data_IF_014076351358
#
_entry.id   IF_014076351358
#
_cell.length_a   1.000
_cell.length_b   1.000
_cell.length_c   1.000
_cell.angle_alpha   90.00
_cell.angle_beta   90.00
_cell.angle_gamma   90.00
#
_symmetry.space_group_name_H-M   'P 1'
#
loop_
_entity.id
_entity.type
_entity.pdbx_description
1 polymer ?
#
# COMPACT_ATOMS: atom_id res chain seq x y z
N UNK A 1 -6.82 -2.06 3.64
CA UNK A 1 -8.08 -1.92 3.23
C UNK A 1 -8.45 -2.89 4.25
N UNK A 2 -8.89 -2.20 5.08
CA UNK A 2 -9.80 -3.13 6.19
C UNK A 2 -11.44 -2.52 5.89
N UNK A 3 -12.00 -3.49 5.24
CA UNK A 3 -13.64 -3.35 5.45
C UNK A 3 -13.88 -4.02 6.54
N UNK A 4 -14.98 -3.49 7.60
CA UNK A 4 -15.36 -3.94 8.82
C UNK A 4 -15.76 -5.15 8.32
N UNK A 5 -15.44 -6.16 9.26
CA UNK A 5 -16.29 -7.71 9.14
C UNK A 5 -15.41 -8.71 8.48
N UNK A 6 -14.22 -8.41 7.31
CA UNK A 6 -13.67 -9.34 7.03
C UNK A 6 -12.21 -8.99 7.36
N UNK A 7 -11.42 -10.54 7.72
CA UNK A 7 -10.38 -10.01 8.05
C UNK A 7 -9.31 -10.71 6.76
N UNK A 8 -8.52 -9.96 6.91
CA UNK A 8 -7.15 -10.20 5.82
C UNK A 8 -6.20 -11.14 6.34
N UNK A 9 -5.62 -12.38 6.60
CA UNK A 9 -4.42 -12.75 7.36
C UNK A 9 -3.47 -12.25 6.65
N UNK A 10 -2.75 -11.20 7.51
CA UNK A 10 -1.54 -10.87 6.90
C UNK A 10 -0.48 -12.07 7.22
N UNK A 11 0.47 -12.18 6.20
CA UNK A 11 1.20 -13.75 5.89
C UNK A 11 1.29 -14.52 8.12
N UNK A 12 2.09 -13.44 8.70
CA UNK A 12 2.14 -13.59 10.12
C UNK A 12 1.47 -13.00 11.21
N UNK A 13 0.71 -12.17 10.85
CA UNK A 13 -0.14 -11.55 11.85
C UNK A 13 -1.58 -11.59 12.13
N UNK A 14 -2.13 -11.89 13.09
CA UNK A 14 -3.32 -11.69 13.00
C UNK A 14 -4.10 -10.16 12.86
N UNK A 15 -5.38 -10.31 12.37
CA UNK A 15 -6.01 -9.08 12.07
C UNK A 15 -6.07 -7.69 13.28
N UNK A 16 -5.84 -7.04 13.16
CA UNK A 16 -6.32 -6.19 14.16
C UNK A 16 -7.43 -5.18 13.82
N UNK A 17 -7.99 -5.63 15.31
CA UNK A 17 -9.32 -5.04 15.62
C UNK A 17 -8.91 -3.68 16.39
N UNK A 18 -9.93 -2.51 16.24
CA UNK A 18 -9.97 -1.57 16.59
C UNK A 18 -11.39 -0.89 16.90
N UNK A 19 -11.19 -0.38 18.81
CA UNK A 19 -12.35 -0.16 18.99
C UNK A 19 -12.27 1.18 19.54
N UNK A 20 -12.75 2.08 19.13
CA UNK A 20 -13.20 3.64 20.02
C UNK A 20 -13.66 3.62 21.13
N UNK A 21 -13.25 4.37 22.09
CA UNK A 21 -13.89 4.24 23.36
C UNK A 21 -13.84 5.85 23.54
N UNK A 22 -14.57 6.37 23.43
CA UNK A 22 -14.50 8.10 23.53
C UNK A 22 -12.89 8.80 22.77
N UNK A 23 -11.90 9.46 23.43
CA UNK A 23 -11.10 9.70 23.12
C UNK A 23 -9.71 8.80 22.90
N UNK A 24 -9.97 7.33 23.30
CA UNK A 24 -9.06 6.46 23.35
C UNK A 24 -9.47 5.04 22.72
N UNK A 25 -8.50 4.17 22.13
CA UNK A 25 -8.85 2.80 21.58
C UNK A 25 -8.11 1.56 22.38
N UNK A 26 -9.25 0.62 22.32
CA UNK A 26 -8.95 -0.24 22.51
C UNK A 26 -8.85 -1.37 21.18
N UNK A 27 -7.06 -2.01 21.39
CA UNK A 27 -6.36 -2.88 20.19
C UNK A 27 -6.46 -3.83 21.10
N UNK A 28 -6.63 -5.39 19.74
CA UNK A 28 -6.60 -6.64 20.16
C UNK A 28 -5.28 -7.45 19.73
N UNK A 29 -4.25 -6.95 19.91
CA UNK A 29 -2.48 -7.27 19.94
C UNK A 29 -2.32 -6.85 21.26
N UNK A 30 -0.95 -7.91 21.52
CA UNK A 30 0.20 -7.40 22.66
C UNK A 30 0.78 -6.02 22.36
N UNK A 31 1.30 -5.54 23.33
CA UNK A 31 2.10 -3.98 23.55
C UNK A 31 3.33 -4.49 22.63
N UNK A 32 3.89 -5.77 22.91
CA UNK A 32 4.97 -5.34 21.87
C UNK A 32 4.72 -5.60 20.58
N UNK A 33 3.69 -6.29 20.14
CA UNK A 33 3.17 -6.34 18.88
C UNK A 33 2.88 -5.40 18.44
N UNK A 34 1.83 -4.35 19.06
CA UNK A 34 1.69 -2.64 19.08
C UNK A 34 2.98 -1.89 18.70
N UNK A 35 3.98 -1.89 19.82
CA UNK A 35 5.06 -1.30 19.48
C UNK A 35 6.01 -1.73 18.50
N UNK A 36 5.72 -2.61 18.15
CA UNK A 36 6.57 -3.00 16.62
C UNK A 36 6.38 -3.17 15.48
N UNK A 37 4.79 -3.10 15.32
CA UNK A 37 4.80 -3.37 13.99
C UNK A 37 2.90 -2.35 13.97
N UNK A 38 2.40 -2.56 14.71
CA UNK A 38 0.98 -1.64 14.22
C UNK A 38 1.11 -0.14 14.56
N UNK A 39 1.88 0.58 15.35
CA UNK A 39 2.23 1.67 15.92
C UNK A 39 2.88 2.34 14.79
N UNK A 40 3.81 1.49 13.70
CA UNK A 40 4.51 1.97 12.41
C UNK A 40 3.82 2.12 11.53
N UNK A 41 2.88 0.81 11.51
CA UNK A 41 2.00 0.74 10.23
C UNK A 41 1.39 2.20 10.30
N UNK A 42 0.61 1.99 11.02
CA UNK A 42 -0.22 3.47 11.57
C UNK A 42 0.15 4.77 11.22
N UNK A 43 1.69 4.28 11.26
CA UNK A 43 2.31 6.08 11.14
C UNK A 43 2.29 6.83 12.02
N UNK A 44 2.13 6.44 13.60
CA UNK A 44 2.21 7.22 14.57
C UNK A 44 3.26 7.69 15.28
N UNK A 45 4.34 7.84 14.95
CA UNK A 45 5.14 8.21 15.11
C UNK A 45 5.88 9.71 14.53
N UNK A 46 4.90 9.96 13.69
CA UNK A 46 5.27 11.35 12.55
C UNK A 46 4.18 12.34 13.38
N UNK A 47 4.93 13.56 13.51
CA UNK A 47 4.01 14.41 14.20
C UNK A 47 3.38 15.24 13.14
N UNK A 48 1.99 14.75 13.25
CA UNK A 48 0.89 15.42 12.22
C UNK A 48 0.64 16.80 12.75
N UNK A 49 0.90 17.25 13.94
CA UNK A 49 0.45 18.41 14.68
C UNK A 49 1.76 19.56 14.05
N UNK A 50 2.74 18.94 14.35
CA UNK A 50 4.05 19.98 13.67
C UNK A 50 3.69 20.28 12.04
N UNK A 51 2.97 19.10 11.82
CA UNK A 51 2.76 19.67 9.82
C UNK A 51 1.67 20.51 9.63
N UNK A 52 0.78 20.12 10.75
CA UNK A 52 -0.15 21.14 10.55
C UNK A 52 0.11 22.80 11.11
N UNK A 53 0.89 22.71 11.99
CA UNK A 53 1.29 23.69 12.39
C UNK A 53 2.03 24.87 10.86
N UNK A 54 2.59 23.94 10.61
CA UNK A 54 3.49 24.43 9.28
C UNK A 54 2.49 24.46 8.00
N UNK A 55 1.96 23.77 7.69
CA UNK A 55 0.56 24.55 6.44
C UNK A 55 -0.05 25.64 6.99
N UNK A 56 -0.73 25.59 8.36
CA UNK A 56 -1.67 27.02 9.03
C UNK A 56 -1.05 28.24 8.78
N UNK A 57 0.23 28.20 8.84
CA UNK A 57 1.04 29.25 8.52
C UNK A 57 1.84 29.18 7.13
N UNK A 58 1.87 28.30 6.34
CA UNK A 58 1.99 28.89 5.08
C UNK A 58 1.85 29.67 4.17
N UNK A 59 0.68 30.35 4.35
CA UNK A 59 0.02 32.13 3.79
C UNK A 59 -0.98 31.21 2.32
N UNK A 60 -1.16 29.59 2.47
CA UNK A 60 -1.90 29.26 1.29
C UNK A 60 -3.33 28.53 1.57
N UNK A 61 -4.26 29.95 1.29
CA UNK A 61 -5.51 29.54 2.09
C UNK A 61 -6.27 28.26 1.29
N UNK A 62 -5.60 27.65 0.32
CA UNK A 62 -6.44 26.34 -0.33
C UNK A 62 -5.85 25.11 0.52
N UNK A 63 -4.38 25.37 0.85
CA UNK A 63 -3.76 24.53 1.27
C UNK A 63 -4.37 23.98 3.07
N UNK A 64 -4.45 25.26 3.17
CA UNK A 64 -5.22 25.37 5.11
C UNK A 64 -6.45 24.58 4.99
N UNK A 65 -7.54 25.11 3.98
CA UNK A 65 -8.82 24.34 3.98
C UNK A 65 -8.49 22.60 3.76
N UNK A 66 -7.65 22.63 3.00
CA UNK A 66 -7.64 20.94 2.37
C UNK A 66 -6.88 20.33 3.81
N UNK A 67 -5.86 20.87 4.47
CA UNK A 67 -5.96 20.39 6.05
C UNK A 67 -6.97 20.20 7.26
N UNK A 68 -7.71 21.43 7.34
CA UNK A 68 -8.73 21.43 8.31
C UNK A 68 -9.45 19.90 7.83
N UNK A 69 -9.65 20.34 6.48
CA UNK A 69 -11.21 18.90 6.03
C UNK A 69 -10.51 17.29 6.09
N UNK A 70 -9.17 17.10 5.54
CA UNK A 70 -8.57 16.40 6.18
C UNK A 70 -7.13 16.32 7.04
N UNK A 71 -7.70 16.67 8.13
CA UNK A 71 -7.40 16.53 9.93
C UNK A 71 -7.55 15.03 9.79
N UNK A 72 -6.56 14.41 10.61
CA UNK A 72 -6.32 13.08 11.66
C UNK A 72 -6.62 11.78 10.37
N UNK A 73 -6.05 12.27 9.01
CA UNK A 73 -6.03 11.41 8.19
C UNK A 73 -4.10 10.72 8.22
N UNK A 74 -3.63 9.93 7.93
CA UNK A 74 -2.63 9.29 7.83
C UNK A 74 -2.51 8.54 6.75
N UNK A 75 -0.61 8.68 5.90
CA UNK A 75 -0.12 7.80 5.27
C UNK A 75 0.20 6.60 6.26
N UNK A 76 -0.22 5.37 5.77
CA UNK A 76 0.25 4.35 6.42
C UNK A 76 1.09 3.26 5.85
N UNK A 77 2.06 2.74 6.52
CA UNK A 77 3.71 2.11 6.03
C UNK A 77 3.05 0.69 5.99
N UNK A 78 2.39 0.97 4.32
CA UNK A 78 1.62 -0.54 4.19
C UNK A 78 3.16 -1.50 3.56
N UNK A 79 2.97 -3.04 3.27
CA UNK A 79 3.71 -3.82 2.76
C UNK A 79 4.52 -3.50 1.42
N UNK A 80 5.54 -3.47 0.82
CA UNK A 80 5.80 -3.11 -0.62
C UNK A 80 5.75 -4.15 -1.26
N UNK A 81 5.36 -5.06 -0.80
CA UNK A 81 5.41 -6.59 -2.14
C UNK A 81 3.17 -6.30 -2.36
N UNK A 82 2.91 -6.30 -1.19
CA UNK A 82 1.18 -5.67 -1.43
C UNK A 82 0.92 -4.36 -2.09
N UNK A 83 1.62 -3.62 -1.77
CA UNK A 83 1.56 -2.26 -2.69
C UNK A 83 1.92 -2.07 -4.60
N UNK A 84 3.09 -3.28 -4.20
CA UNK A 84 3.41 -2.85 -6.03
C UNK A 84 2.47 -4.00 -6.65
N UNK A 85 2.00 -5.38 -5.96
CA UNK A 85 0.82 -5.92 -6.85
C UNK A 85 -0.59 -5.53 -6.97
N UNK A 86 -1.00 -4.61 -5.96
CA UNK A 86 -2.03 -3.97 -5.32
C UNK A 86 -2.67 -3.04 -6.61
N UNK A 87 -1.45 -2.13 -6.44
CA UNK A 87 -1.33 -1.07 -7.27
C UNK A 87 -1.23 -1.49 -8.83
N UNK A 88 -0.76 -2.78 -9.48
CA UNK A 88 -0.56 -3.36 -10.63
C UNK A 88 -2.50 -3.30 -10.84
N UNK A 89 -2.78 -4.36 -10.00
CA UNK A 89 -4.39 -4.82 -10.17
C UNK A 89 -5.29 -3.75 -10.27
N UNK A 90 -5.03 -2.48 -9.29
CA UNK A 90 -5.91 -1.20 -9.39
C UNK A 90 -5.93 -0.36 -10.99
N UNK A 91 -5.42 -0.68 -11.85
CA UNK A 91 -5.03 0.30 -12.91
C UNK A 91 -6.27 0.02 -13.73
N UNK A 92 -7.13 1.05 -14.22
CA UNK A 92 -8.23 1.40 -15.11
C UNK A 92 -9.55 0.72 -14.57
N UNK A 93 -9.47 0.12 -12.82
CA UNK A 93 -10.20 -0.48 -12.14
C UNK A 93 -10.91 0.03 -11.08
N UNK A 94 -12.15 -0.51 -10.40
CA UNK A 94 -12.73 0.06 -9.34
C UNK A 94 -12.34 -0.62 -7.61
N UNK A 95 -12.68 -0.04 -7.03
CA UNK A 95 -12.03 -0.32 -5.75
C UNK A 95 -12.98 -1.95 -4.91
N UNK A 96 -14.13 -1.79 -5.71
CA UNK A 96 -14.67 -3.64 -5.38
C UNK A 96 -14.18 -4.65 -6.32
N UNK A 97 -13.86 -4.30 -7.51
CA UNK A 97 -13.30 -5.05 -8.44
C UNK A 97 -11.75 -5.72 -7.83
N UNK A 98 -10.56 -4.17 -7.67
CA UNK A 98 -9.58 -4.42 -6.78
C UNK A 98 -9.82 -5.28 -5.93
N UNK A 99 -10.72 -5.22 -4.77
CA UNK A 99 -10.75 -5.86 -2.97
C UNK A 99 -10.74 -7.18 -3.77
N UNK A 100 -11.71 -7.08 -4.49
CA UNK A 100 -12.35 -8.90 -5.28
C UNK A 100 -11.24 -9.85 -5.64
N UNK A 101 -10.50 -8.79 -6.60
CA UNK A 101 -9.19 -9.47 -7.03
C UNK A 101 -8.06 -9.70 -6.30
N UNK A 102 -7.91 -9.29 -5.10
CA UNK A 102 -6.95 -9.21 -4.37
C UNK A 102 -7.16 -10.56 -3.66
N UNK A 103 -8.76 -10.45 -2.87
CA UNK A 103 -8.89 -11.42 -2.19
C UNK A 103 -9.18 -12.88 -2.50
N UNK A 104 -9.54 -12.70 -3.59
CA UNK A 104 -8.84 -14.58 -4.87
C UNK A 104 -7.77 -14.67 -4.67
N UNK A 105 -6.87 -13.40 -5.17
CA UNK A 105 -5.48 -13.80 -4.86
C UNK A 105 -4.86 -14.66 -3.73
N UNK A 106 -5.22 -13.59 -2.65
CA UNK A 106 -4.78 -14.27 -1.15
C UNK A 106 -5.57 -15.62 -0.84
N UNK A 107 -6.45 -15.72 -1.70
CA UNK A 107 -7.61 -17.56 -1.27
C UNK A 107 -6.56 -19.00 -2.03
N UNK A 108 -5.74 -18.33 -3.24
CA UNK A 108 -4.70 -19.73 -3.16
C UNK A 108 -3.59 -19.56 -2.24
N UNK A 109 -3.31 -19.18 -0.95
CA UNK A 109 -2.33 -19.78 -0.49
C UNK A 109 -2.24 -19.69 1.10
N UNK A 110 -3.59 -18.60 0.81
CA UNK A 110 -4.65 -18.97 2.24
C UNK A 110 -3.82 -16.95 3.23
N UNK A 111 -2.97 -16.44 2.27
CA UNK A 111 -2.38 -14.74 2.68
C UNK A 111 -1.90 -14.48 1.32
N UNK A 112 -1.49 -13.06 1.36
CA UNK A 112 -0.73 -12.52 0.10
C UNK A 112 0.10 -13.13 -0.28
N UNK A 113 0.40 -13.62 -1.72
CA UNK A 113 1.53 -14.75 -2.07
C UNK A 113 2.37 -13.30 -2.40
N UNK A 114 3.59 -13.66 -2.19
CA UNK A 114 5.11 -13.19 -3.15
C UNK A 114 5.37 -13.99 -3.26
N UNK A 115 6.73 -13.63 -3.91
CA UNK A 115 7.53 -14.35 -5.02
C UNK A 115 7.61 -15.94 -4.40
N UNK A 116 7.26 -16.79 -5.57
CA UNK A 116 7.84 -18.28 -4.95
C UNK A 116 6.36 -18.97 -4.40
N UNK A 117 5.16 -18.39 -3.37
CA UNK A 117 4.60 -18.64 -2.78
C UNK A 117 3.42 -19.56 -4.15
N UNK A 118 3.30 -19.00 -5.05
CA UNK A 118 2.03 -19.07 -5.73
C UNK A 118 2.92 -19.90 -7.55
N UNK A 119 2.01 -20.70 -8.07
CA UNK A 119 2.56 -21.02 -9.71
C UNK A 119 2.48 -20.00 -10.71
N UNK A 120 2.67 -19.18 -11.33
CA UNK A 120 2.76 -17.96 -11.92
C UNK A 120 1.67 -18.03 -13.07
N UNK A 121 0.98 -19.42 -13.20
CA UNK A 121 0.20 -19.73 -14.26
C UNK A 121 -0.79 -19.44 -13.85
N UNK A 122 -1.12 -19.42 -12.20
CA UNK A 122 -2.62 -19.75 -11.63
C UNK A 122 -3.25 -18.31 -12.50
N UNK A 123 -2.50 -16.71 -12.26
CA UNK A 123 -2.97 -15.67 -12.59
C UNK A 123 -3.38 -15.38 -13.95
N UNK A 124 -3.23 -16.63 -14.81
CA UNK A 124 -4.46 -16.83 -16.08
C UNK A 124 -5.92 -17.35 -15.83
N UNK A 125 -6.23 -17.62 -14.66
CA UNK A 125 -7.69 -17.97 -13.95
C UNK A 125 -8.03 -16.81 -13.96
N UNK A 126 -9.21 -16.33 -14.96
CA UNK A 126 -10.40 -15.86 -15.28
C UNK A 126 -10.53 -15.23 -14.08
N UNK A 127 -11.16 -16.24 -13.20
CA UNK A 127 -12.37 -15.88 -11.91
C UNK A 127 -11.23 -14.58 -11.09
N UNK A 128 -10.04 -14.72 -11.00
CA UNK A 128 -9.14 -13.47 -10.19
C UNK A 128 -9.22 -12.07 -10.24
N UNK A 129 -10.15 -12.03 -12.19
CA UNK A 129 -10.36 -10.91 -12.14
C UNK A 129 -9.60 -9.81 -13.01
N UNK A 130 -8.50 -10.54 -12.93
CA UNK A 130 -7.45 -9.67 -13.53
C UNK A 130 -7.17 -8.89 -15.15
N UNK A 131 -7.75 -9.74 -15.65
CA UNK A 131 -8.05 -9.23 -17.30
C UNK A 131 -6.32 -9.29 -17.77
N UNK A 132 -6.22 -7.83 -18.56
CA UNK A 132 -4.83 -7.47 -19.06
C UNK A 132 -3.84 -7.33 -18.12
N UNK A 133 -4.03 -7.57 -16.44
CA UNK A 133 -3.13 -6.99 -15.90
C UNK A 133 -2.05 -7.91 -15.71
N UNK A 134 -3.07 -9.72 -16.21
CA UNK A 134 -2.11 -11.07 -15.79
C UNK A 134 -0.93 -11.09 -16.25
N UNK A 135 -0.45 -10.03 -17.35
CA UNK A 135 1.03 -9.95 -18.20
C UNK A 135 2.05 -9.26 -16.82
N UNK A 136 1.50 -7.85 -16.69
CA UNK A 136 1.99 -7.32 -15.24
C UNK A 136 2.87 -7.76 -14.10
N UNK A 137 1.49 -8.65 -13.88
CA UNK A 137 1.81 -9.55 -12.37
C UNK A 137 2.56 -10.83 -12.74
N UNK A 138 2.22 -11.39 -13.61
CA UNK A 138 3.28 -12.60 -14.42
C UNK A 138 4.38 -11.77 -14.21
N UNK A 139 4.84 -10.99 -14.87
CA UNK A 139 6.54 -10.31 -15.30
C UNK A 139 6.97 -9.63 -13.94
N UNK A 140 5.94 -9.19 -12.84
CA UNK A 140 6.28 -8.85 -11.97
C UNK A 140 6.83 -10.02 -10.79
N UNK A 141 6.04 -11.07 -10.25
CA UNK A 141 6.43 -12.33 -9.62
C UNK A 141 7.67 -13.21 -10.38
N UNK A 142 8.10 -12.91 -11.53
CA UNK A 142 9.09 -13.36 -11.90
C UNK A 142 10.00 -12.42 -11.57
N UNK A 143 10.05 -11.45 -12.05
CA UNK A 143 11.22 -10.66 -11.66
C UNK A 143 11.55 -10.87 -10.05
N UNK A 144 10.21 -10.51 -9.09
CA UNK A 144 11.13 -11.14 -7.68
C UNK A 144 11.45 -12.12 -7.10
N UNK A 145 11.43 -13.50 -8.08
CA UNK A 145 11.74 -14.57 -8.12
C UNK A 145 12.88 -14.53 -8.13
N UNK A 146 13.32 -13.67 -9.72
CA UNK A 146 14.66 -13.67 -9.99
C UNK A 146 15.71 -12.91 -9.17
N UNK A 147 14.97 -11.66 -8.36
CA UNK A 147 15.37 -10.82 -7.79
C UNK A 147 14.90 -10.72 -6.82
N UNK A 148 15.33 -11.69 -5.87
CA UNK A 148 15.05 -11.46 -4.45
C UNK A 148 15.14 -9.87 -3.22
N UNK A 149 16.86 -9.95 -3.83
CA UNK A 149 17.38 -8.20 -3.24
C UNK A 149 16.56 -7.10 -3.43
N UNK A 150 15.10 -6.98 -3.88
CA UNK A 150 14.64 -6.26 -5.10
C UNK A 150 13.65 -5.11 -3.31
N UNK A 151 13.30 -6.18 -2.89
CA UNK A 151 12.49 -5.77 -1.91
C UNK A 151 13.20 -5.03 -0.54
N UNK A 152 14.51 -5.92 -0.59
CA UNK A 152 15.44 -5.17 0.21
C UNK A 152 16.31 -3.61 0.08
N UNK A 153 16.14 -3.48 -1.26
CA UNK A 153 17.08 -2.78 -1.90
C UNK A 153 15.81 -1.48 -1.90
N UNK A 154 14.77 -1.32 -2.45
CA UNK A 154 13.72 -0.32 -2.76
C UNK A 154 13.67 0.71 -1.50
N UNK A 155 13.71 0.12 -0.42
CA UNK A 155 13.71 1.08 0.94
C UNK A 155 15.26 1.99 0.76
N UNK A 156 16.28 1.45 0.58
CA UNK A 156 17.54 2.28 0.44
C UNK A 156 17.63 3.23 0.01
N UNK A 157 17.13 2.84 -1.20
CA UNK A 157 17.03 4.20 -2.52
C UNK A 157 16.37 5.39 -1.88
N UNK A 158 16.93 6.64 -2.20
CA UNK A 158 15.54 7.83 -2.27
C UNK A 158 14.93 7.85 -3.23
N UNK A 159 13.98 8.52 -3.08
CA UNK A 159 12.68 9.04 -4.00
C UNK A 159 12.79 8.95 -5.22
N UNK A 160 13.43 9.55 -5.96
CA UNK A 160 14.27 9.70 -7.33
C UNK A 160 14.51 8.29 -7.55
N UNK A 161 15.30 7.82 -7.41
CA UNK A 161 16.07 6.03 -7.57
C UNK A 161 15.31 5.07 -7.56
N UNK A 162 14.29 4.80 -6.06
CA UNK A 162 13.18 4.60 -6.53
C UNK A 162 12.02 4.65 -7.39
N UNK A 163 12.00 6.00 -7.84
CA UNK A 163 10.99 6.04 -9.44
C UNK A 163 11.45 5.40 -10.38
N UNK A 164 13.22 5.66 -10.50
CA UNK A 164 13.54 5.24 -11.83
C UNK A 164 13.42 3.64 -11.85
N UNK A 165 13.97 2.88 -10.38
CA UNK A 165 13.94 1.96 -10.42
C UNK A 165 12.49 0.84 -10.66
N UNK A 166 11.29 1.55 -10.03
CA UNK A 166 9.88 1.01 -10.56
C UNK A 166 9.66 1.18 -11.66
N UNK A 167 9.46 2.64 -12.72
CA UNK A 167 9.66 2.38 -14.04
C UNK A 167 10.17 1.63 -14.83
N UNK A 168 11.40 0.87 -14.57
CA UNK A 168 11.76 0.36 -15.26
C UNK A 168 10.76 -1.00 -15.91
N UNK A 169 9.99 -1.50 -14.45
CA UNK A 169 8.90 -2.58 -14.34
C UNK A 169 7.73 -2.42 -15.23
N UNK A 170 7.66 -3.93 -15.89
CA UNK A 170 6.40 -3.83 -17.32
C UNK A 170 5.08 -3.54 -16.33
N UNK A 171 4.34 -2.67 -16.73
CA UNK A 171 3.26 -2.37 -16.28
C UNK A 171 3.21 -0.87 -15.28
N UNK A 172 4.34 -0.68 -14.96
CA UNK A 172 4.52 0.37 -13.69
C UNK A 172 4.99 1.92 -14.07
N UNK A 173 3.97 2.45 -14.61
CA UNK A 173 3.99 3.78 -14.80
C UNK A 173 4.29 4.99 -13.58
N UNK A 174 4.59 6.55 -13.97
CA UNK A 174 5.03 6.94 -13.19
C UNK A 174 3.85 7.08 -11.84
N UNK A 175 2.42 7.00 -12.14
CA UNK A 175 1.22 7.26 -11.35
C UNK A 175 1.54 5.92 -10.45
N UNK A 176 1.56 4.87 -10.66
CA UNK A 176 1.99 3.72 -10.26
C UNK A 176 3.26 3.55 -9.00
N UNK A 177 4.39 3.88 -10.13
CA UNK A 177 5.23 4.02 -8.94
C UNK A 177 5.23 5.36 -7.85
N UNK A 178 4.62 6.34 -8.27
CA UNK A 178 4.40 7.37 -7.02
C UNK A 178 3.43 6.50 -5.81
N UNK A 179 2.43 6.10 -6.22
CA UNK A 179 1.85 5.18 -5.13
C UNK A 179 2.33 4.26 -4.55
N UNK A 180 3.52 2.97 -4.88
CA UNK A 180 4.45 2.32 -4.50
C UNK A 180 5.14 3.64 -3.60
N UNK A 181 5.63 4.19 -3.84
CA UNK A 181 6.67 4.92 -3.67
C UNK A 181 5.94 5.67 -1.95
N UNK A 182 4.85 6.08 -2.20
CA UNK A 182 4.25 6.90 -1.10
C UNK A 182 3.79 6.06 -0.11
N UNK A 183 2.83 4.45 -0.07
CA UNK A 183 2.38 3.75 0.52
C UNK A 183 3.05 2.49 0.83
N UNK A 184 4.06 2.23 -0.02
CA UNK A 184 4.97 1.13 0.13
C UNK A 184 6.23 1.61 0.59
N UNK A 185 6.91 2.38 0.44
CA UNK A 185 8.17 3.32 0.59
C UNK A 185 7.87 3.75 2.06
N UNK A 186 7.00 4.94 1.85
CA UNK A 186 6.92 5.92 2.99
C UNK A 186 7.30 7.23 2.18
N UNK A 187 7.61 7.05 1.19
CA UNK A 187 8.27 8.61 0.43
C UNK A 187 7.20 9.75 0.56
N UNK A 188 6.83 10.54 1.28
CA UNK A 188 6.57 11.91 1.53
C UNK A 188 6.42 12.58 0.54
N UNK A 189 7.47 13.08 -0.07
CA UNK A 189 7.11 13.77 -1.29
C UNK A 189 6.46 13.26 -2.57
N UNK A 190 6.27 11.70 -2.74
CA UNK A 190 5.48 11.18 -3.60
C UNK A 190 4.20 11.75 -3.83
N UNK A 191 3.72 12.02 -5.01
CA UNK A 191 2.29 12.42 -5.05
C UNK A 191 1.60 12.23 -6.37
N UNK A 192 1.14 10.98 -6.21
CA UNK A 192 0.36 10.17 -7.06
C UNK A 192 -0.77 11.17 -7.90
N UNK A 193 -0.82 11.49 -8.86
CA UNK A 193 -2.05 12.45 -9.78
C UNK A 193 -2.51 11.23 -11.27
N UNK A 194 -3.46 10.91 -11.05
CA UNK A 194 -4.71 10.36 -11.51
C UNK A 194 -5.34 11.08 -12.70
N UNK A 195 -6.36 10.22 -13.78
CA UNK A 195 -6.99 11.16 -14.39
C UNK A 195 -8.26 11.86 -13.67
N UNK A 196 -8.63 11.83 -12.83
CA UNK A 196 -9.51 12.22 -11.87
C UNK A 196 -8.71 14.21 -10.97
N UNK A 197 -7.33 14.01 -10.96
CA UNK A 197 -6.71 15.45 -10.52
C UNK A 197 -6.53 16.14 -11.65
N UNK A 198 -7.41 16.21 -12.61
CA UNK A 198 -7.19 17.26 -13.96
C UNK A 198 -8.25 18.12 -13.64
#
# INVERSE_FOLDING_TARGET
>A
FLIPGESYECRDREPLLIRQKGNSFDVSCSDEEWDSYWRVYLDLNTDYEAIGRLIMNSGDDHVKECYELGSGIRILKQDLWEMIITFLISQNNNIGRITGSVKKLCNICGHFPYPGDIDIACLENRELGLGYRVKFLQDMYLYGQEHPELLALLPKLSYAEAMEELVKRNGIGPKVANCVCLFGLHHVEAFPVDTHVR
#
